data_IF_927207711299
#
_entry.id   IF_927207711299
#
_cell.length_a   1.000
_cell.length_b   1.000
_cell.length_c   1.000
_cell.angle_alpha   90.00
_cell.angle_beta   90.00
_cell.angle_gamma   90.00
#
_symmetry.space_group_name_H-M   'P 1'
#
loop_
_entity.id
_entity.type
_entity.pdbx_description
1 polymer ?
#
# COMPACT_ATOMS: atom_id res chain seq x y z
N UNK A 1 5.50 -57.04 58.10
CA UNK A 1 6.20 -58.10 57.31
C UNK A 1 5.50 -58.19 55.93
N UNK A 2 6.94 -58.17 55.18
CA UNK A 2 7.04 -58.16 53.57
C UNK A 2 7.22 -59.18 53.35
N UNK A 3 6.61 -59.50 51.80
CA UNK A 3 6.56 -60.81 51.00
C UNK A 3 5.71 -60.67 49.92
N UNK A 4 5.91 -60.09 48.81
CA UNK A 4 6.84 -60.67 47.36
C UNK A 4 6.13 -62.05 46.76
N UNK A 5 5.53 -61.91 45.53
CA UNK A 5 6.61 -61.62 44.57
C UNK A 5 5.80 -62.18 43.05
N UNK A 6 5.86 -61.15 41.75
CA UNK A 6 6.63 -61.78 40.49
C UNK A 6 5.14 -62.22 39.44
N UNK A 7 4.81 -61.54 38.10
CA UNK A 7 5.93 -61.46 37.07
C UNK A 7 4.70 -60.97 36.01
N UNK A 8 5.09 -59.94 34.82
CA UNK A 8 5.01 -60.03 33.69
C UNK A 8 4.02 -59.28 32.90
N UNK A 9 3.69 -58.55 31.71
CA UNK A 9 4.66 -58.13 30.71
C UNK A 9 4.48 -56.98 30.27
N UNK A 10 5.43 -56.52 29.20
CA UNK A 10 5.76 -55.60 28.03
C UNK A 10 4.26 -55.48 27.63
N UNK A 11 3.95 -54.22 27.22
CA UNK A 11 3.05 -53.30 26.44
C UNK A 11 3.35 -51.64 26.08
N UNK A 12 4.18 -51.63 25.08
CA UNK A 12 4.66 -50.53 24.63
C UNK A 12 3.47 -49.94 23.94
N UNK A 13 3.47 -48.35 24.15
CA UNK A 13 1.47 -47.61 23.76
C UNK A 13 2.20 -46.92 22.08
N UNK A 14 1.38 -47.56 21.51
CA UNK A 14 1.70 -46.90 20.18
C UNK A 14 0.83 -45.71 19.62
N UNK A 15 1.29 -44.92 19.11
CA UNK A 15 0.50 -43.89 17.91
C UNK A 15 0.30 -42.48 18.56
N UNK A 16 0.54 -41.63 18.06
CA UNK A 16 -0.10 -40.69 16.85
C UNK A 16 1.20 -39.77 16.74
N UNK A 17 1.80 -39.90 16.05
CA UNK A 17 2.59 -38.81 15.66
C UNK A 17 1.54 -37.84 14.39
N UNK A 18 1.05 -37.17 14.77
CA UNK A 18 0.66 -35.83 13.60
C UNK A 18 2.01 -35.24 12.75
N UNK A 19 1.92 -35.49 11.14
CA UNK A 19 2.80 -34.67 10.53
C UNK A 19 2.37 -33.17 10.55
N UNK A 20 3.18 -32.42 10.93
CA UNK A 20 2.93 -31.11 10.62
C UNK A 20 2.46 -31.03 9.62
N UNK A 21 1.05 -29.96 9.25
CA UNK A 21 0.86 -29.37 7.71
C UNK A 21 2.11 -28.46 7.51
N UNK A 22 2.91 -28.99 6.42
CA UNK A 22 3.34 -27.63 5.69
C UNK A 22 2.37 -27.29 4.62
N UNK A 23 2.07 -25.78 5.50
CA UNK A 23 1.91 -24.87 4.41
C UNK A 23 2.72 -24.18 3.53
N UNK A 24 2.66 -24.87 2.49
CA UNK A 24 3.34 -24.40 0.85
C UNK A 24 2.63 -22.94 0.92
N UNK A 25 2.99 -22.16 2.06
CA UNK A 25 3.02 -20.40 1.58
C UNK A 25 3.20 -20.19 0.06
N UNK A 26 2.52 -20.42 -0.34
CA UNK A 26 3.07 -20.10 -1.84
C UNK A 26 3.28 -18.43 -1.93
N UNK A 27 4.63 -18.11 -1.56
CA UNK A 27 4.84 -16.31 -2.16
C UNK A 27 3.85 -15.73 -3.07
N UNK A 28 3.05 -15.58 -2.18
CA UNK A 28 2.23 -14.50 -3.50
C UNK A 28 2.70 -13.13 -3.69
N UNK A 29 3.10 -13.78 -5.40
CA UNK A 29 3.95 -12.45 -5.41
C UNK A 29 3.67 -11.21 -5.76
N UNK A 30 3.62 -10.64 -4.55
CA UNK A 30 3.38 -8.87 -4.52
C UNK A 30 3.67 -8.45 -5.10
N UNK A 31 3.21 -8.07 -6.23
CA UNK A 31 3.58 -6.70 -7.49
C UNK A 31 4.00 -5.68 -6.71
N UNK A 32 5.90 -5.52 -6.28
CA UNK A 32 5.63 -4.38 -5.50
C UNK A 32 5.22 -2.86 -6.52
N UNK A 33 5.18 -3.17 -7.00
CA UNK A 33 4.77 -1.18 -7.79
C UNK A 33 3.48 -0.61 -7.03
N UNK A 34 4.25 0.13 -6.70
CA UNK A 34 3.55 1.61 -5.73
C UNK A 34 3.40 2.89 -6.25
N UNK A 35 2.08 2.77 -6.88
CA UNK A 35 1.15 4.08 -7.21
C UNK A 35 1.03 4.95 -6.16
N UNK A 36 1.54 5.87 -5.90
CA UNK A 36 0.59 6.97 -5.19
C UNK A 36 -0.18 8.34 -6.10
N UNK A 37 -1.19 8.10 -5.04
CA UNK A 37 -2.37 9.47 -5.70
C UNK A 37 -2.41 10.45 -4.85
N UNK A 38 -1.50 11.95 -5.78
CA UNK A 38 -1.76 12.95 -4.66
C UNK A 38 -2.56 13.73 -5.25
N UNK A 39 -3.70 14.70 -4.50
CA UNK A 39 -4.35 15.86 -5.14
C UNK A 39 -4.79 16.74 -4.23
N UNK A 40 -5.98 17.59 -4.24
CA UNK A 40 -6.27 18.10 -3.70
C UNK A 40 -7.48 17.36 -2.39
N UNK A 41 -8.20 18.48 -2.40
CA UNK A 41 -9.61 18.25 -1.41
C UNK A 41 -10.91 16.69 -2.11
N UNK A 42 -10.79 17.18 -3.32
CA UNK A 42 -11.26 15.39 -4.17
C UNK A 42 -10.81 14.01 -3.86
N UNK A 43 -9.36 14.60 -3.62
CA UNK A 43 -9.07 12.50 -3.43
C UNK A 43 -9.29 12.36 -2.17
N UNK A 44 -9.21 13.19 -1.44
CA UNK A 44 -10.02 12.96 0.22
C UNK A 44 -10.79 11.98 0.04
N UNK A 45 -11.76 11.48 -0.41
CA UNK A 45 -12.82 10.47 -0.29
C UNK A 45 -12.07 8.86 -0.91
N UNK A 46 -11.11 9.12 -1.25
CA UNK A 46 -10.63 7.44 -1.62
C UNK A 46 -10.28 6.88 -0.81
N UNK A 47 -10.71 5.36 -0.75
CA UNK A 47 -10.19 4.88 0.49
C UNK A 47 -9.13 3.53 -0.22
N UNK A 48 -8.21 3.71 0.04
CA UNK A 48 -6.78 3.42 -0.24
C UNK A 48 -6.81 1.76 -0.23
N UNK A 49 -7.55 1.72 0.83
CA UNK A 49 -7.00 -0.08 1.05
C UNK A 49 -8.11 -0.76 0.36
N UNK A 50 -9.47 -0.69 -0.27
CA UNK A 50 -9.79 -1.24 -1.31
C UNK A 50 -9.22 -0.50 -2.88
N UNK A 51 -8.46 0.46 -2.81
CA UNK A 51 -8.38 0.52 -4.48
C UNK A 51 -6.87 -0.33 -4.23
N UNK A 52 -5.85 -0.24 -3.03
CA UNK A 52 -4.88 -1.51 -3.07
C UNK A 52 -5.48 -2.72 -3.22
N UNK A 53 -6.53 -3.17 -2.93
CA UNK A 53 -6.98 -4.38 -3.34
C UNK A 53 -7.48 -4.70 -4.31
N UNK A 54 -7.87 -3.53 -4.86
CA UNK A 54 -8.71 -3.59 -6.55
C UNK A 54 -7.55 -4.02 -7.55
N UNK A 55 -6.72 -2.81 -7.54
CA UNK A 55 -5.20 -3.10 -8.13
C UNK A 55 -4.33 -3.90 -8.07
N UNK A 56 -4.27 -4.69 -7.41
CA UNK A 56 -3.47 -6.11 -6.55
C UNK A 56 -2.35 -5.65 -6.39
N UNK A 57 -2.12 -4.38 -6.19
CA UNK A 57 -0.74 -3.05 -5.97
C UNK A 57 -0.87 -2.39 -4.83
N UNK A 58 0.68 -1.74 -4.13
CA UNK A 58 0.60 -1.05 -3.23
C UNK A 58 0.13 0.31 -3.74
N UNK A 59 -1.27 0.82 -3.68
CA UNK A 59 -1.72 2.27 -3.53
C UNK A 59 -1.52 3.37 -2.48
N UNK A 60 -0.97 4.66 -2.40
CA UNK A 60 -0.97 5.14 -1.41
C UNK A 60 -1.78 6.52 -1.96
N UNK A 61 -2.55 6.99 -0.90
CA UNK A 61 -3.03 8.84 -1.30
C UNK A 61 -2.66 9.75 -0.18
N UNK A 62 -2.08 10.61 -1.04
CA UNK A 62 -2.16 11.69 -0.12
C UNK A 62 -2.96 12.93 -0.43
N UNK A 63 -3.46 13.51 0.36
CA UNK A 63 -4.26 15.04 0.33
C UNK A 63 -4.16 15.71 0.49
N UNK A 64 -4.11 17.14 -0.29
CA UNK A 64 -3.55 18.57 0.25
C UNK A 64 -4.78 18.86 0.26
N UNK A 65 -5.82 19.20 0.98
CA UNK A 65 -6.95 20.40 0.70
C UNK A 65 -6.49 21.80 0.61
N UNK A 66 -7.18 22.15 -0.32
CA UNK A 66 -7.19 23.76 -1.19
C UNK A 66 -5.73 23.70 -1.57
N UNK A 67 -5.07 22.98 -2.04
CA UNK A 67 -4.08 23.05 -2.75
C UNK A 67 -3.77 23.48 -4.27
N UNK A 68 -3.52 24.17 -4.92
CA UNK A 68 -3.19 24.91 -6.30
C UNK A 68 -2.23 24.24 -6.79
N UNK A 69 -1.38 24.02 -8.03
CA UNK A 69 -0.53 23.79 -8.81
C UNK A 69 0.33 24.43 -8.23
N UNK A 70 0.57 25.23 -7.66
CA UNK A 70 1.52 26.06 -7.79
C UNK A 70 2.13 25.62 -5.95
N UNK A 71 1.35 25.07 -4.74
CA UNK A 71 1.68 24.79 -3.91
C UNK A 71 2.07 22.94 -3.97
N UNK A 72 1.37 22.58 -4.82
CA UNK A 72 1.46 20.69 -5.07
C UNK A 72 2.99 20.74 -5.86
N UNK A 73 3.70 21.61 -6.43
CA UNK A 73 5.55 21.52 -6.66
C UNK A 73 6.13 21.16 -5.71
N UNK A 74 6.04 22.11 -4.15
CA UNK A 74 6.23 21.34 -3.04
C UNK A 74 6.17 20.49 -2.33
N UNK A 75 4.72 19.83 -2.27
CA UNK A 75 4.15 19.05 -1.61
C UNK A 75 4.47 17.68 -2.25
N UNK A 76 4.67 17.92 -3.95
CA UNK A 76 4.92 16.13 -4.61
C UNK A 76 6.54 15.88 -4.03
N UNK A 77 7.46 16.61 -3.58
CA UNK A 77 8.34 17.02 -3.00
C UNK A 77 9.10 15.44 -2.59
N UNK A 78 8.52 15.30 -1.16
CA UNK A 78 8.42 14.05 -0.43
C UNK A 78 7.65 13.05 -0.76
N UNK A 79 7.26 12.91 -1.85
CA UNK A 79 6.22 11.93 -2.17
C UNK A 79 7.19 11.11 -2.96
N UNK A 80 8.04 11.63 -4.20
CA UNK A 80 9.25 12.04 -5.01
C UNK A 80 10.01 11.31 -4.48
N UNK A 81 10.78 11.63 -3.35
CA UNK A 81 12.06 10.97 -2.63
C UNK A 81 11.82 9.52 -2.25
N UNK A 82 10.39 9.48 -2.20
CA UNK A 82 10.32 7.44 -1.84
C UNK A 82 9.81 6.68 -3.12
N UNK A 83 10.71 7.99 -4.19
CA UNK A 83 10.50 6.85 -5.46
C UNK A 83 9.06 6.35 -6.01
N UNK A 84 8.28 6.29 -6.37
CA UNK A 84 6.70 5.76 -6.36
C UNK A 84 7.19 4.94 -7.93
N UNK A 85 6.29 4.57 -8.40
CA UNK A 85 6.55 3.80 -9.79
C UNK A 85 5.91 4.70 -10.74
N UNK A 86 4.66 5.03 -10.14
CA UNK A 86 3.65 5.78 -10.88
C UNK A 86 3.09 6.67 -9.69
N UNK A 87 3.26 8.14 -9.88
CA UNK A 87 2.35 9.05 -9.49
C UNK A 87 0.54 9.45 -10.91
N UNK A 88 -0.32 9.41 -9.76
CA UNK A 88 -1.97 9.97 -10.16
C UNK A 88 -1.96 11.27 -9.80
N UNK A 89 -1.55 12.36 -10.22
CA UNK A 89 -1.58 13.63 -10.13
C UNK A 89 -3.26 14.39 -10.45
N UNK A 90 -4.03 14.89 -9.04
CA UNK A 90 -5.38 15.76 -9.47
C UNK A 90 -5.00 16.86 -8.34
N UNK A 91 -4.76 17.95 -9.60
CA UNK A 91 -4.76 19.77 -9.22
C UNK A 91 -5.46 20.25 -10.15
N UNK A 92 -5.87 21.61 -9.59
CA UNK A 92 -6.40 22.88 -10.62
C UNK A 92 -7.55 23.19 -10.29
N UNK A 93 -8.45 22.24 -9.51
CA UNK A 93 -9.85 23.14 -8.77
C UNK A 93 -9.55 24.14 -8.45
N UNK A 94 -8.29 24.43 -7.19
CA UNK A 94 -8.35 25.65 -6.43
C UNK A 94 -7.74 26.38 -7.10
N UNK A 95 -7.25 26.38 -8.42
CA UNK A 95 -7.19 27.68 -9.36
C UNK A 95 -7.86 28.39 -10.00
N UNK A 96 -8.94 27.46 -10.57
CA UNK A 96 -9.71 27.82 -11.41
C UNK A 96 -10.40 28.91 -11.89
N UNK A 97 -10.92 29.14 -9.75
CA UNK A 97 -11.42 30.52 -9.14
C UNK A 97 -10.95 31.61 -9.95
N UNK A 98 -9.76 31.84 -10.00
CA UNK A 98 -8.73 32.87 -10.45
C UNK A 98 -8.00 32.83 -11.25
N UNK A 99 -7.63 31.70 -11.95
CA UNK A 99 -6.60 31.70 -13.19
C UNK A 99 -7.59 30.97 -14.39
N UNK A 100 -7.11 31.44 -15.60
CA UNK A 100 -7.67 30.99 -17.17
C UNK A 100 -7.37 29.74 -17.06
N UNK A 101 -7.92 28.72 -17.87
CA UNK A 101 -7.60 27.54 -18.09
C UNK A 101 -6.16 27.49 -18.85
N UNK A 102 -5.98 28.33 -20.04
CA UNK A 102 -4.39 27.99 -20.53
C UNK A 102 -3.31 28.38 -19.08
N UNK A 103 -3.33 29.40 -18.11
CA UNK A 103 -2.23 30.00 -17.02
C UNK A 103 -2.30 28.19 -16.36
N UNK A 104 -3.51 27.41 -16.19
CA UNK A 104 -3.71 26.66 -15.23
C UNK A 104 -2.87 25.32 -15.85
N UNK A 105 -2.75 25.04 -17.17
CA UNK A 105 -2.39 24.19 -18.04
C UNK A 105 -0.56 24.22 -18.09
N UNK A 106 -0.59 25.52 -18.39
CA UNK A 106 1.00 25.68 -18.69
C UNK A 106 1.57 25.46 -17.29
N UNK A 107 1.07 25.73 -15.89
CA UNK A 107 1.56 25.28 -14.35
C UNK A 107 1.20 24.29 -14.29
N UNK A 108 0.09 23.50 -14.61
CA UNK A 108 0.94 21.60 -14.63
C UNK A 108 1.55 21.37 -15.64
N UNK A 109 1.66 21.86 -16.45
CA UNK A 109 3.15 21.79 -17.58
C UNK A 109 3.81 21.68 -16.91
N UNK A 110 4.65 22.81 -15.97
CA UNK A 110 5.72 23.22 -15.17
C UNK A 110 5.89 21.97 -14.20
N UNK A 111 4.74 21.49 -13.68
CA UNK A 111 4.59 20.80 -12.71
C UNK A 111 4.74 19.40 -12.96
N UNK A 112 4.34 18.76 -14.43
CA UNK A 112 4.74 18.02 -14.88
C UNK A 112 6.47 17.11 -15.41
N UNK A 113 7.23 19.00 -15.78
CA UNK A 113 8.19 18.71 -15.69
C UNK A 113 9.05 18.47 -14.54
N UNK A 114 8.75 19.22 -13.39
CA UNK A 114 9.81 18.95 -12.13
C UNK A 114 9.46 16.89 -11.43
N UNK A 115 8.23 16.49 -11.92
CA UNK A 115 7.95 15.09 -11.73
C UNK A 115 9.15 13.92 -11.97
N UNK A 116 9.92 14.31 -13.39
CA UNK A 116 10.35 13.05 -13.69
C UNK A 116 11.61 12.62 -12.99
#
# INVERSE_FOLDING_TARGET
>A
MQIKNRIGSDGSNEGKDKPPASKHQQARVQNNKKTVIVGDSIVKGLQQHKLSKAAKQNVGVKCFPGATVGDMSDYIKPVLRRKPDTVILHVGTNNATNKEASEIVNDIDKLCQEVK
#
